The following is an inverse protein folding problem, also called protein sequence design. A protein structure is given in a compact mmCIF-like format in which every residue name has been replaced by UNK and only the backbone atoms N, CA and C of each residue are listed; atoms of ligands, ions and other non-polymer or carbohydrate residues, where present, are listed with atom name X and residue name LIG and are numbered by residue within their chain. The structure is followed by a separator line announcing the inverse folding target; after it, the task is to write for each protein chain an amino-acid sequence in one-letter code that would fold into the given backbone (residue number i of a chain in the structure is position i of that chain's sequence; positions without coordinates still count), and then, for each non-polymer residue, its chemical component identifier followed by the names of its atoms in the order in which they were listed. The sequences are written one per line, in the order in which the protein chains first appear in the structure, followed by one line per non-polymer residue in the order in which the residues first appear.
data_IF_527951969952
#
_entry.id   IF_527951969952
#
_cell.length_a   1.000
_cell.length_b   1.000
_cell.length_c   1.000
_cell.angle_alpha   90.00
_cell.angle_beta   90.00
_cell.angle_gamma   90.00
#
_symmetry.space_group_name_H-M   'P 1'
#
loop_
_entity.id
_entity.type
_entity.pdbx_description
1 polymer ?
#
# COMPACT_ATOMS: atom_id res chain seq x y z
N UNK A 1 9.07 -8.74 -19.46
CA UNK A 1 9.08 -9.72 -18.22
C UNK A 1 7.97 -11.19 -18.78
N UNK A 2 7.00 -10.88 -19.67
CA UNK A 2 5.89 -11.97 -19.94
C UNK A 2 6.62 -12.79 -20.77
N UNK A 3 7.70 -12.22 -22.09
CA UNK A 3 8.10 -12.83 -22.67
C UNK A 3 9.74 -13.59 -22.01
N UNK A 4 9.33 -15.15 -22.35
CA UNK A 4 10.19 -15.73 -21.74
C UNK A 4 11.26 -16.31 -22.62
N UNK A 5 11.49 -15.90 -23.44
CA UNK A 5 12.62 -16.47 -24.11
C UNK A 5 13.58 -15.58 -23.63
N UNK A 6 13.37 -14.11 -23.13
CA UNK A 6 14.14 -13.00 -23.34
C UNK A 6 14.36 -13.09 -21.70
N UNK A 7 13.12 -13.37 -20.95
CA UNK A 7 13.53 -13.68 -18.82
C UNK A 7 14.13 -14.91 -18.63
N UNK A 8 14.20 -15.91 -19.35
CA UNK A 8 14.94 -17.16 -18.62
C UNK A 8 16.22 -17.32 -18.67
N UNK A 9 17.07 -16.37 -19.74
CA UNK A 9 18.24 -16.73 -20.04
C UNK A 9 19.08 -15.83 -18.73
N UNK A 10 18.30 -14.77 -18.46
CA UNK A 10 18.75 -13.62 -17.00
C UNK A 10 19.03 -14.32 -15.89
N UNK A 11 17.46 -15.01 -16.21
CA UNK A 11 17.42 -16.02 -14.48
C UNK A 11 18.38 -16.62 -14.59
N UNK A 12 18.73 -17.72 -15.25
CA UNK A 12 19.57 -18.41 -15.45
C UNK A 12 21.10 -17.95 -15.14
N UNK A 13 21.36 -16.78 -15.98
CA UNK A 13 22.65 -16.45 -15.12
C UNK A 13 22.33 -15.79 -13.63
N UNK A 14 21.52 -15.69 -13.29
CA UNK A 14 21.56 -14.87 -11.90
C UNK A 14 22.65 -16.29 -10.62
N UNK A 15 22.40 -15.03 -9.64
CA UNK A 15 22.82 -16.07 -8.19
C UNK A 15 22.00 -15.96 -7.25
N UNK A 16 20.81 -14.73 -7.41
CA UNK A 16 19.34 -14.58 -6.79
C UNK A 16 18.83 -13.86 -7.63
N UNK A 17 17.46 -13.49 -7.59
CA UNK A 17 16.48 -13.34 -8.26
C UNK A 17 15.55 -12.72 -6.99
N UNK A 18 15.68 -11.02 -7.54
CA UNK A 18 14.78 -10.11 -6.74
C UNK A 18 13.82 -9.70 -7.71
N UNK A 19 12.61 -9.94 -7.21
CA UNK A 19 11.58 -9.39 -8.12
C UNK A 19 10.71 -7.81 -7.34
N UNK A 20 10.49 -7.17 -7.99
CA UNK A 20 9.95 -5.79 -7.57
C UNK A 20 8.95 -5.34 -8.87
N UNK A 21 8.55 -6.69 -9.88
CA UNK A 21 6.98 -6.87 -10.12
C UNK A 21 6.15 -6.50 -9.98
N UNK A 22 4.73 -6.06 -10.45
CA UNK A 22 3.49 -6.39 -9.86
C UNK A 22 3.53 -7.57 -9.68
N UNK A 23 2.35 -8.08 -8.88
CA UNK A 23 1.94 -9.26 -7.98
C UNK A 23 1.53 -10.16 -8.83
N UNK A 24 0.92 -9.87 -9.96
CA UNK A 24 0.84 -11.08 -10.78
C UNK A 24 1.80 -11.43 -11.88
N UNK A 25 2.81 -10.97 -11.73
CA UNK A 25 4.03 -11.15 -12.72
C UNK A 25 5.24 -12.36 -11.97
N UNK A 26 5.40 -12.48 -10.62
CA UNK A 26 5.78 -13.30 -10.00
C UNK A 26 5.90 -14.38 -9.52
N UNK A 27 4.86 -14.70 -10.47
CA UNK A 27 4.70 -16.48 -10.42
C UNK A 27 5.88 -16.51 -11.84
N UNK A 28 5.87 -15.83 -12.77
CA UNK A 28 6.40 -16.26 -13.82
C UNK A 28 8.08 -16.25 -13.58
N UNK A 29 8.57 -15.43 -13.13
CA UNK A 29 9.95 -15.56 -12.17
C UNK A 29 10.28 -16.89 -11.09
N UNK A 30 9.16 -17.08 -9.97
CA UNK A 30 9.38 -17.97 -9.49
C UNK A 30 9.29 -19.38 -10.11
N UNK A 31 8.71 -19.65 -11.17
CA UNK A 31 8.57 -20.71 -11.98
C UNK A 31 9.83 -21.22 -12.55
N UNK A 32 10.50 -19.77 -12.90
CA UNK A 32 11.84 -20.05 -14.08
C UNK A 32 12.97 -20.46 -12.76
N UNK A 33 12.88 -19.72 -11.56
CA UNK A 33 13.83 -19.85 -10.27
C UNK A 33 14.03 -21.08 -10.21
N UNK A 34 12.65 -21.70 -10.07
CA UNK A 34 12.56 -23.35 -9.82
C UNK A 34 13.53 -24.20 -10.65
N UNK A 35 13.01 -23.75 -11.47
CA UNK A 35 13.42 -24.34 -12.75
C UNK A 35 15.19 -24.63 -12.78
N UNK A 36 15.49 -23.33 -12.90
CA UNK A 36 17.17 -23.26 -12.68
C UNK A 36 17.48 -22.96 -11.47
N UNK A 37 17.29 -23.49 -10.20
CA UNK A 37 17.99 -23.82 -9.04
C UNK A 37 18.28 -22.22 -8.79
N UNK A 38 17.58 -21.37 -8.77
CA UNK A 38 17.66 -20.06 -8.25
C UNK A 38 16.74 -19.80 -7.10
N UNK A 39 17.62 -18.93 -5.89
CA UNK A 39 16.87 -18.60 -4.49
C UNK A 39 16.12 -17.22 -5.52
N UNK A 40 14.67 -16.86 -5.02
CA UNK A 40 14.05 -15.69 -5.36
C UNK A 40 13.47 -14.95 -3.91
N UNK A 41 13.66 -13.27 -3.91
CA UNK A 41 12.90 -12.59 -3.37
C UNK A 41 12.09 -11.75 -3.94
N UNK A 42 10.85 -11.52 -2.93
CA UNK A 42 9.75 -10.35 -3.48
C UNK A 42 9.16 -9.89 -2.72
N UNK A 43 8.57 -8.45 -2.97
CA UNK A 43 8.42 -6.93 -1.94
C UNK A 43 7.07 -7.82 -1.86
N UNK A 44 6.31 -8.73 -2.66
CA UNK A 44 4.99 -8.52 -2.65
C UNK A 44 4.11 -9.71 -1.57
N UNK A 45 2.42 -9.61 -1.07
CA UNK A 45 2.29 -10.56 -0.16
C UNK A 45 2.34 -12.11 -1.05
N UNK A 46 2.47 -12.99 -0.12
CA UNK A 46 2.63 -14.53 -0.88
C UNK A 46 1.17 -14.67 -1.51
N UNK A 47 0.91 -14.82 -2.78
CA UNK A 47 -0.43 -15.70 -3.17
C UNK A 47 0.11 -17.24 -3.13
N UNK A 48 -1.71 -17.37 -3.39
CA UNK A 48 -2.01 -18.36 -3.46
C UNK A 48 -1.16 -19.61 -4.18
N UNK A 49 -0.76 -19.13 -4.94
CA UNK A 49 0.12 -19.85 -6.44
C UNK A 49 1.21 -19.95 -6.16
N UNK A 50 1.88 -18.66 -5.01
CA UNK A 50 3.43 -18.85 -4.65
C UNK A 50 3.30 -20.04 -3.36
N UNK A 51 2.37 -20.23 -2.92
CA UNK A 51 2.25 -21.26 -1.21
C UNK A 51 2.25 -22.13 -2.03
N UNK A 52 1.75 -22.48 -3.31
CA UNK A 52 1.55 -24.03 -3.74
C UNK A 52 2.91 -24.76 -4.44
N UNK A 53 3.98 -23.74 -4.75
CA UNK A 53 4.84 -23.94 -5.40
C UNK A 53 6.00 -24.46 -3.52
N UNK A 54 6.04 -24.30 -2.77
CA UNK A 54 6.34 -24.40 -0.94
C UNK A 54 7.21 -25.68 -0.88
N UNK A 55 5.89 -26.88 -1.19
CA UNK A 55 6.96 -28.49 -1.20
C UNK A 55 8.13 -28.53 -2.33
N UNK A 56 7.58 -28.29 -3.62
CA UNK A 56 8.80 -28.34 -4.52
C UNK A 56 10.24 -27.38 -4.31
N UNK A 57 9.81 -26.33 -3.98
CA UNK A 57 11.09 -25.14 -3.65
C UNK A 57 12.13 -25.91 -2.36
N UNK A 58 10.86 -26.11 -1.57
CA UNK A 58 11.67 -26.97 0.12
C UNK A 58 12.94 -28.29 -0.53
N UNK A 59 12.00 -29.00 -1.53
CA UNK A 59 12.52 -30.44 -2.15
C UNK A 59 13.86 -29.91 -2.48
N UNK A 60 13.58 -28.81 -3.58
CA UNK A 60 14.86 -28.33 -4.65
C UNK A 60 15.99 -27.68 -3.76
N UNK A 61 15.90 -27.74 -2.13
CA UNK A 61 16.99 -26.93 -1.41
C UNK A 61 17.18 -25.55 -1.93
N UNK A 62 15.89 -25.18 -2.36
CA UNK A 62 15.56 -23.42 -2.36
C UNK A 62 15.28 -22.60 -1.82
N UNK A 63 15.18 -21.42 -1.14
CA UNK A 63 14.84 -20.13 -0.64
C UNK A 63 13.82 -19.31 -1.75
N UNK A 64 12.36 -19.27 -1.36
CA UNK A 64 11.30 -18.06 -1.58
C UNK A 64 11.13 -17.38 -0.83
N UNK A 65 11.25 -15.71 -0.75
CA UNK A 65 11.13 -15.44 0.48
C UNK A 65 10.34 -14.36 -0.12
N UNK A 66 9.19 -14.37 0.03
CA UNK A 66 8.14 -13.34 -0.41
C UNK A 66 7.83 -12.31 1.40
N UNK A 67 7.00 -10.97 0.50
CA UNK A 67 6.73 -10.60 1.91
C UNK A 67 8.15 -9.46 2.52
N UNK A 68 8.68 -9.14 1.32
CA UNK A 68 10.29 -8.82 2.01
C UNK A 68 9.96 -7.00 1.42
N UNK A 69 9.36 -6.81 1.81
CA UNK A 69 9.20 -5.30 1.28
C UNK A 69 8.64 -4.40 2.55
N UNK A 70 7.94 -3.30 2.42
CA UNK A 70 7.77 -2.07 3.55
C UNK A 70 6.56 -2.92 4.48
N UNK A 71 5.46 -2.59 3.46
CA UNK A 71 4.16 -3.55 4.02
C UNK A 71 3.64 -4.20 3.28
N UNK A 72 3.53 -6.19 2.85
CA UNK A 72 4.73 -6.86 3.75
C UNK A 72 6.06 -6.19 3.83
N UNK A 73 6.42 -6.49 5.06
CA UNK A 73 7.93 -6.88 5.25
C UNK A 73 8.82 -6.24 6.18
N UNK A 74 9.13 -5.04 6.28
CA UNK A 74 9.59 -3.96 7.48
C UNK A 74 8.57 -4.04 8.81
N UNK A 75 7.16 -4.05 8.25
CA UNK A 75 5.81 -3.96 9.22
C UNK A 75 6.03 -4.99 10.26
N UNK A 76 6.09 -6.07 9.83
CA UNK A 76 6.15 -7.48 9.94
C UNK A 76 7.58 -8.23 10.97
N UNK A 77 8.66 -7.29 10.70
CA UNK A 77 9.84 -7.67 11.54
C UNK A 77 10.17 -7.04 12.43
N UNK A 78 9.97 -5.93 12.29
CA UNK A 78 9.53 -4.52 13.63
C UNK A 78 8.79 -4.72 14.56
N UNK A 79 7.63 -5.69 13.73
CA UNK A 79 6.43 -5.92 15.15
C UNK A 79 6.86 -7.59 15.98
N UNK A 80 7.68 -8.41 14.34
CA UNK A 80 7.87 -9.55 15.40
C UNK A 80 9.38 -9.48 16.64
N UNK A 81 10.24 -8.38 16.53
CA UNK A 81 10.78 -7.84 17.41
C UNK A 81 10.34 -7.45 18.73
N UNK A 82 9.96 -6.83 18.52
CA UNK A 82 8.84 -6.30 19.82
C UNK A 82 8.53 -7.43 20.41
N UNK A 83 7.29 -8.22 19.54
CA UNK A 83 6.14 -9.24 20.54
C UNK A 83 7.20 -10.55 21.12
N UNK A 84 8.63 -10.89 20.56
CA UNK A 84 9.08 -11.59 20.89
C UNK A 84 9.89 -10.79 22.33
N UNK A 85 10.29 -9.43 22.20
CA UNK A 85 10.79 -8.53 23.47
C UNK A 85 9.63 -8.89 24.46
N UNK A 86 8.42 -8.89 24.30
CA UNK A 86 7.22 -8.80 25.20
C UNK A 86 7.79 -10.67 25.74
N UNK A 87 7.46 -11.99 25.08
CA UNK A 87 7.03 -13.31 25.27
C UNK A 87 8.45 -13.00 26.07
N UNK A 88 9.49 -12.61 25.56
CA UNK A 88 10.86 -13.24 26.18
C UNK A 88 10.52 -12.77 28.02
N UNK A 89 9.52 -11.78 28.47
CA UNK A 89 9.41 -11.83 29.70
C UNK A 89 7.88 -11.98 29.97
N UNK A 90 7.50 -12.86 29.67
CA UNK A 90 6.59 -13.65 29.71
C UNK A 90 4.95 -12.77 30.14
N UNK A 91 5.38 -11.82 28.96
CA UNK A 91 4.16 -10.78 28.72
C UNK A 91 3.32 -11.45 28.11
N UNK A 92 1.76 -10.86 28.35
CA UNK A 92 0.56 -11.77 27.58
C UNK A 92 -0.04 -10.34 26.42
N UNK A 93 0.19 -10.78 25.51
CA UNK A 93 -0.03 -9.55 24.13
C UNK A 93 -1.43 -9.39 24.11
N UNK A 94 -2.31 -8.08 24.35
CA UNK A 94 -4.10 -8.61 24.61
C UNK A 94 -4.49 -7.10 23.63
N UNK A 95 -3.82 -6.94 22.50
CA UNK A 95 -3.93 -5.44 21.87
C UNK A 95 -2.80 -5.37 21.35
N UNK A 96 -2.59 -5.59 19.70
CA UNK A 96 -1.79 -5.26 18.47
C UNK A 96 -2.29 -4.54 17.62
N UNK A 97 -1.82 -3.30 17.36
CA UNK A 97 -2.08 -2.81 15.84
C UNK A 97 -1.12 -2.24 15.47
N UNK A 98 -0.86 -2.38 13.69
CA UNK A 98 0.01 -1.87 13.27
C UNK A 98 -0.25 -0.87 12.18
N UNK A 99 0.25 0.10 12.52
CA UNK A 99 -0.38 1.33 10.98
C UNK A 99 1.28 1.23 9.93
N UNK A 100 1.03 1.60 8.75
CA UNK A 100 1.98 1.77 7.98
C UNK A 100 1.17 2.90 6.97
N UNK A 101 2.27 3.82 5.89
CA UNK A 101 1.72 4.63 5.08
C UNK A 101 3.32 4.98 4.16
N UNK A 102 2.33 5.03 2.72
CA UNK A 102 3.44 6.05 1.97
C UNK A 102 2.93 7.32 2.06
N UNK A 103 3.54 8.48 2.27
CA UNK A 103 3.20 9.22 1.76
C UNK A 103 3.69 10.84 1.65
N UNK A 104 3.33 11.66 0.93
CA UNK A 104 4.33 12.78 1.37
C UNK A 104 5.03 13.02 2.06
N UNK A 105 6.28 13.73 1.88
CA UNK A 105 7.05 14.77 2.92
C UNK A 105 5.96 15.48 3.02
N UNK A 106 6.21 16.71 4.05
CA UNK A 106 5.16 18.16 4.41
C UNK A 106 6.01 19.18 3.18
N UNK A 107 7.38 19.34 3.31
CA UNK A 107 7.96 19.76 2.20
C UNK A 107 7.83 19.61 0.25
N UNK A 108 6.88 18.78 0.25
CA UNK A 108 6.49 18.22 -1.06
C UNK A 108 5.04 18.55 -0.82
N UNK A 109 4.70 18.74 0.01
CA UNK A 109 3.05 18.84 -0.19
C UNK A 109 2.29 19.84 -0.62
N UNK A 110 1.76 19.90 -2.00
CA UNK A 110 1.59 20.76 -2.59
C UNK A 110 -0.25 21.00 -2.91
N UNK A 111 -1.05 20.19 -2.91
CA UNK A 111 -1.86 19.49 -3.58
C UNK A 111 -3.45 19.42 -2.27
N UNK A 112 -4.55 19.38 -2.20
CA UNK A 112 -5.75 19.29 -1.61
C UNK A 112 -6.10 17.88 -1.30
N UNK A 113 -5.27 16.78 -1.41
CA UNK A 113 -5.25 15.34 -1.01
C UNK A 113 -4.30 14.95 -0.40
N UNK A 114 -3.08 15.57 -0.32
CA UNK A 114 -1.93 15.90 0.62
C UNK A 114 -1.61 14.57 0.37
N UNK A 115 -1.37 14.00 -1.00
CA UNK A 115 -0.91 12.66 -1.44
C UNK A 115 -0.26 12.82 -3.22
N UNK A 116 0.44 12.01 -2.92
CA UNK A 116 1.65 11.92 -4.73
C UNK A 116 1.63 10.12 -4.55
N UNK A 117 1.90 9.81 -5.88
CA UNK A 117 2.38 8.71 -5.95
C UNK A 117 4.00 8.33 -6.05
N UNK A 118 4.04 7.28 -4.52
CA UNK A 118 5.45 7.36 -4.79
C UNK A 118 6.00 5.67 -4.68
N UNK A 119 4.79 4.56 -5.48
CA UNK A 119 4.50 3.34 -5.86
C UNK A 119 3.71 3.13 -6.75
N UNK A 120 3.46 2.14 -7.09
CA UNK A 120 2.73 1.75 -8.22
C UNK A 120 0.82 2.34 -8.08
N UNK A 121 0.90 3.06 -9.04
CA UNK A 121 -0.35 3.80 -8.84
C UNK A 121 -2.14 2.81 -9.22
N UNK A 122 -1.52 2.07 -10.38
CA UNK A 122 -2.61 1.21 -9.54
C UNK A 122 -3.21 0.32 -8.70
N UNK A 123 -2.10 0.01 -7.60
CA UNK A 123 -1.97 -0.78 -6.66
C UNK A 123 -2.69 0.40 -5.51
N UNK A 124 -2.73 1.51 -5.97
CA UNK A 124 -3.60 2.93 -4.99
C UNK A 124 -4.63 2.59 -4.97
N UNK A 125 -5.07 2.94 -6.56
CA UNK A 125 -6.54 2.94 -7.02
C UNK A 125 -7.03 1.33 -6.56
N UNK A 126 -6.62 0.54 -6.26
CA UNK A 126 -6.94 -0.83 -6.39
C UNK A 126 -6.91 -0.95 -4.39
N UNK A 127 -6.24 -0.46 -4.18
CA UNK A 127 -5.95 -0.79 -2.91
C UNK A 127 -7.59 -0.93 -1.56
N UNK A 128 -7.81 -1.58 -1.05
CA UNK A 128 -8.65 -1.81 -0.62
C UNK A 128 -9.90 -2.99 -0.68
N UNK A 129 -10.31 -3.55 -2.74
CA UNK A 129 -10.58 -4.03 -3.03
C UNK A 129 -11.48 -4.81 -2.83
N UNK A 130 -10.08 -5.74 -1.90
CA UNK A 130 -10.86 -6.94 -1.50
C UNK A 130 -11.61 -6.67 -0.08
N UNK A 131 -11.76 -5.51 0.72
CA UNK A 131 -12.62 -5.93 2.06
C UNK A 131 -10.97 -5.76 3.48
N UNK A 132 -11.36 -5.65 4.16
CA UNK A 132 -10.45 -5.89 5.43
C UNK A 132 -11.24 -6.62 6.52
N UNK A 133 -10.18 -7.33 7.29
CA UNK A 133 -10.83 -8.55 8.25
C UNK A 133 -9.90 -8.16 9.59
N UNK A 134 -10.31 -8.07 10.54
CA UNK A 134 -9.61 -8.04 11.78
C UNK A 134 -10.08 -8.27 12.83
N UNK A 135 -9.46 -8.52 14.04
CA UNK A 135 -9.86 -8.42 15.74
C UNK A 135 -10.16 -7.03 15.95
N UNK A 136 -11.55 -7.26 16.68
CA UNK A 136 -11.80 -5.81 17.57
C UNK A 136 -12.64 -6.17 18.77
N UNK A 137 -11.53 -5.95 20.07
CA UNK A 137 -12.03 -6.62 21.30
C UNK A 137 -12.68 -7.81 21.52
N UNK A 138 -12.12 -8.75 20.86
CA UNK A 138 -12.65 -9.94 20.75
C UNK A 138 -14.03 -10.41 19.73
N UNK A 139 -14.21 -9.42 18.97
CA UNK A 139 -15.04 -10.12 18.16
C UNK A 139 -14.21 -9.72 16.69
N UNK A 140 -14.75 -10.48 15.66
CA UNK A 140 -14.00 -10.57 14.17
C UNK A 140 -14.74 -8.88 13.81
N UNK A 141 -14.33 -8.29 13.00
CA UNK A 141 -14.87 -7.34 12.07
C UNK A 141 -14.63 -7.40 10.43
N UNK A 142 -15.45 -8.12 9.89
CA UNK A 142 -15.69 -7.72 8.21
C UNK A 142 -15.91 -6.74 7.69
N UNK A 143 -15.00 -5.67 7.15
CA UNK A 143 -15.32 -4.50 6.67
C UNK A 143 -15.23 -4.39 5.17
N UNK A 144 -16.47 -4.59 3.80
CA UNK A 144 -16.29 -4.34 2.51
C UNK A 144 -15.83 -3.21 2.02
N UNK A 145 -15.10 -3.19 1.40
CA UNK A 145 -14.71 -2.18 0.00
C UNK A 145 -15.13 -0.79 0.18
N UNK A 146 -16.89 -1.13 0.19
CA UNK A 146 -17.34 0.44 -0.07
C UNK A 146 -17.45 1.27 1.29
N UNK A 147 -17.80 0.57 2.76
CA UNK A 147 -17.70 0.88 4.27
C UNK A 147 -16.37 1.76 4.29
N UNK A 148 -15.13 1.02 4.07
CA UNK A 148 -13.52 0.98 4.28
C UNK A 148 -13.21 2.07 4.49
N UNK A 149 -14.27 3.30 3.65
CA UNK A 149 -13.53 4.95 4.13
C UNK A 149 -14.65 5.38 4.72
N UNK A 150 -15.62 5.30 5.49
CA UNK A 150 -16.65 5.95 5.91
C UNK A 150 -16.49 6.10 7.50
N UNK A 151 -16.12 5.70 7.98
CA UNK A 151 -15.56 6.00 9.28
C UNK A 151 -13.96 6.62 9.38
N UNK A 152 -13.82 8.14 9.31
CA UNK A 152 -12.30 8.50 9.56
C UNK A 152 -11.63 8.21 10.78
N UNK A 153 -11.13 7.15 10.87
CA UNK A 153 -10.46 6.50 12.08
C UNK A 153 -9.01 7.24 12.13
N UNK A 154 -8.63 8.34 13.23
CA UNK A 154 -7.25 8.88 13.50
C UNK A 154 -6.35 7.94 14.14
N UNK A 155 -5.32 8.48 14.38
CA UNK A 155 -3.99 8.12 15.30
C UNK A 155 -2.73 8.92 15.26
N UNK A 156 -2.63 9.38 16.37
CA UNK A 156 -1.22 10.20 16.62
C UNK A 156 0.09 9.57 16.31
N UNK A 157 0.93 10.04 15.25
CA UNK A 157 2.00 9.71 14.98
C UNK A 157 3.14 10.65 15.81
N UNK A 158 3.76 10.24 16.68
CA UNK A 158 4.77 11.39 16.92
C UNK A 158 5.56 12.15 15.93
N UNK A 159 6.00 13.17 16.60
CA UNK A 159 6.39 13.64 15.30
C UNK A 159 5.85 14.60 14.23
N UNK A 160 4.57 13.55 13.94
CA UNK A 160 3.58 14.23 12.52
C UNK A 160 2.23 14.95 12.81
N UNK A 161 2.14 14.12 14.32
CA UNK A 161 0.59 14.69 14.37
C UNK A 161 -0.78 13.62 13.97
N UNK A 162 -2.10 13.70 14.10
CA UNK A 162 -2.86 13.07 13.58
C UNK A 162 -3.27 12.20 11.81
N UNK A 163 -2.81 11.64 11.67
CA UNK A 163 -2.92 11.03 10.47
C UNK A 163 -4.42 9.68 10.33
N UNK A 164 -4.86 9.96 9.05
CA UNK A 164 -6.28 9.02 9.17
C UNK A 164 -5.60 7.43 8.75
N UNK A 165 -6.64 6.41 9.44
CA UNK A 165 -6.31 5.67 8.65
C UNK A 165 -7.50 4.21 8.66
N UNK A 166 -6.91 3.31 7.38
CA UNK A 166 -8.44 2.15 6.86
C UNK A 166 -7.40 0.92 7.50
N UNK A 167 -8.35 -0.29 7.72
CA UNK A 167 -7.88 -1.27 8.08
C UNK A 167 -7.29 -2.04 6.32
N UNK A 168 -6.64 -2.55 6.85
CA UNK A 168 -5.11 -3.03 5.72
C UNK A 168 -5.93 -4.91 5.38
N UNK A 169 -6.40 -5.09 4.45
CA UNK A 169 -6.71 -6.58 3.85
C UNK A 169 -6.91 -7.97 5.06
N UNK A 170 -6.58 -8.74 5.07
CA UNK A 170 -7.05 -9.55 5.98
C UNK A 170 -5.95 -10.03 7.20
N UNK A 171 -6.14 -9.24 8.31
CA UNK A 171 -4.74 -8.82 8.98
C UNK A 171 -4.79 -10.27 10.15
N UNK A 172 -5.89 -11.51 10.18
CA UNK A 172 -6.79 -12.88 10.53
C UNK A 172 -5.50 -13.75 10.58
N UNK A 173 -4.88 -13.80 9.42
CA UNK A 173 -4.51 -14.79 8.98
C UNK A 173 -2.86 -14.65 9.36
N UNK A 174 -2.22 -13.19 10.02
CA UNK A 174 -1.42 -13.11 10.68
C UNK A 174 -1.15 -13.64 12.30
N UNK A 175 -1.88 -13.89 12.86
CA UNK A 175 -2.15 -14.40 14.21
C UNK A 175 -1.33 -15.68 14.81
N UNK A 176 -1.43 -16.66 13.94
CA UNK A 176 -0.36 -17.93 14.00
C UNK A 176 0.92 -17.29 13.95
N UNK A 177 1.31 -16.80 12.84
CA UNK A 177 2.94 -16.41 12.41
C UNK A 177 3.35 -15.21 13.57
N UNK A 178 2.37 -14.52 14.39
CA UNK A 178 2.75 -13.16 15.50
C UNK A 178 2.99 -14.16 16.56
N UNK A 179 2.48 -15.60 16.82
CA UNK A 179 2.33 -16.11 18.42
C UNK A 179 1.77 -15.28 18.94
N UNK A 180 0.40 -14.81 19.05
CA UNK A 180 -0.46 -14.50 19.94
C UNK A 180 -2.19 -14.58 19.83
N UNK A 181 -1.93 -15.81 20.10
CA UNK A 181 -3.26 -16.57 20.28
C UNK A 181 -4.56 -15.35 21.47
N UNK A 182 -3.86 -15.34 22.07
CA UNK A 182 -4.72 -14.34 23.39
C UNK A 182 -5.12 -13.23 23.24
N UNK A 183 -4.67 -12.79 21.62
CA UNK A 183 -4.79 -11.16 21.37
C UNK A 183 -6.29 -11.24 21.49
N UNK A 184 -7.20 -9.86 22.00
CA UNK A 184 -8.29 -9.26 21.50
C UNK A 184 -8.65 -8.26 20.63
N UNK A 185 -7.94 -7.46 20.33
CA UNK A 185 -7.53 -6.67 19.03
C UNK A 185 -6.26 -7.16 18.45
N UNK A 186 -6.58 -7.03 17.30
CA UNK A 186 -5.56 -7.73 15.86
C UNK A 186 -5.80 -6.65 14.90
N UNK A 187 -5.15 -6.08 14.51
CA UNK A 187 -5.29 -5.22 13.10
C UNK A 187 -4.26 -4.55 12.29
N UNK A 188 -4.54 -4.88 11.04
CA UNK A 188 -3.03 -3.84 10.31
C UNK A 188 -3.83 -3.14 9.19
N UNK A 189 -3.49 -1.75 9.62
CA UNK A 189 -3.90 -0.41 8.86
C UNK A 189 -2.90 0.16 8.19
N UNK A 190 -3.43 1.55 6.89
CA UNK A 190 -2.97 1.68 6.19
C UNK A 190 -3.10 3.61 6.31
N UNK A 191 -2.20 4.09 6.92
CA UNK A 191 -1.84 5.82 6.63
C UNK A 191 -2.17 6.26 5.61
N UNK A 192 -3.02 7.40 5.91
CA UNK A 192 -3.34 8.46 5.00
C UNK A 192 -3.40 9.62 5.76
N UNK A 193 -3.38 10.83 4.88
CA UNK A 193 -3.98 12.56 5.33
C UNK A 193 -5.12 12.13 5.42
N UNK A 194 -6.39 13.17 6.53
CA UNK A 194 -7.36 12.92 6.43
C UNK A 194 -8.16 13.23 5.89
N UNK A 195 -7.56 14.24 4.67
CA UNK A 195 -8.27 14.86 3.41
C UNK A 195 -8.34 13.52 2.27
N UNK A 196 -7.39 12.82 2.28
CA UNK A 196 -7.02 11.56 1.36
C UNK A 196 -8.46 10.58 1.50
N UNK A 197 -8.76 10.49 2.69
CA UNK A 197 -9.90 9.47 2.90
C UNK A 197 -11.49 9.87 2.89
N UNK A 198 -11.27 11.40 3.52
CA UNK A 198 -12.65 12.07 2.84
C UNK A 198 -12.94 11.83 1.68
N UNK A 199 -11.75 12.48 0.85
CA UNK A 199 -12.30 12.40 -1.02
C UNK A 199 -12.26 10.52 -1.35
N UNK A 200 -10.93 9.75 -1.17
CA UNK A 200 -11.30 8.46 -1.45
C UNK A 200 -12.64 8.06 -1.37
N UNK A 201 -13.27 7.96 0.07
CA UNK A 201 -14.64 8.03 0.48
C UNK A 201 -15.88 8.35 -1.11
N UNK A 202 -15.86 9.62 -1.39
CA UNK A 202 -16.71 10.10 -2.09
C UNK A 202 -16.61 9.46 -3.38
N UNK A 203 -14.91 9.58 -3.87
CA UNK A 203 -14.79 8.21 -5.43
C UNK A 203 -15.53 7.14 -5.06
N UNK A 204 -15.34 6.06 -4.18
CA UNK A 204 -15.94 5.08 -3.93
C UNK A 204 -17.11 5.16 -4.00
N UNK A 205 -18.04 5.16 -3.04
CA UNK A 205 -19.44 5.76 -3.12
C UNK A 205 -20.09 6.53 -4.63
N UNK A 206 -19.33 7.23 -5.09
CA UNK A 206 -19.81 7.20 -6.65
C UNK A 206 -19.48 6.31 -7.77
N UNK A 207 -18.58 4.94 -7.23
CA UNK A 207 -18.35 4.25 -7.71
C UNK A 207 -16.86 4.45 -9.14
N UNK A 208 -16.74 5.18 -9.26
CA UNK A 208 -15.02 5.72 -9.85
C UNK A 208 -14.07 5.14 -9.74
N UNK A 209 -14.22 3.91 -8.62
CA UNK A 209 -12.81 3.01 -8.72
C UNK A 209 -13.42 1.51 -8.85
N UNK A 210 -14.65 1.53 -9.47
CA UNK A 210 -14.75 -0.28 -10.17
C UNK A 210 -14.28 -0.71 -11.41
N UNK A 211 -13.79 -1.51 -11.11
CA UNK A 211 -12.19 -2.66 -11.52
C UNK A 211 -13.40 -2.94 -12.88
N UNK A 212 -14.44 -3.50 -12.82
CA UNK A 212 -15.52 -4.50 -12.90
C UNK A 212 -16.33 -4.00 -14.15
N UNK A 213 -16.60 -2.34 -14.45
CA UNK A 213 -17.25 -1.80 -15.26
C UNK A 213 -16.80 -1.77 -16.79
N UNK A 214 -17.29 -1.38 -17.48
CA UNK A 214 -16.92 -1.24 -18.95
C UNK A 214 -17.47 0.16 -19.23
N UNK A 215 -16.79 1.54 -19.69
CA UNK A 215 -17.25 2.28 -20.27
C UNK A 215 -16.59 2.76 -21.75
N UNK A 216 -17.33 2.64 -22.26
CA UNK A 216 -16.72 3.28 -23.42
C UNK A 216 -16.92 4.77 -23.81
N UNK A 217 -15.26 5.06 -24.54
CA UNK A 217 -15.26 6.50 -24.63
C UNK A 217 -15.83 7.54 -25.57
N UNK A 218 -16.34 6.98 -26.49
CA UNK A 218 -17.01 7.33 -28.15
C UNK A 218 -17.96 8.20 -27.48
N UNK A 219 -17.58 9.92 -27.72
CA UNK A 219 -18.86 10.92 -27.48
C UNK A 219 -18.88 11.30 -25.57
N UNK A 220 -18.04 10.53 -24.69
CA UNK A 220 -18.05 10.63 -23.02
C UNK A 220 -16.70 11.21 -22.69
N UNK A 221 -17.41 12.63 -21.87
CA UNK A 221 -16.50 12.99 -21.31
C UNK A 221 -16.57 12.86 -19.87
N UNK A 222 -14.88 13.64 -19.39
CA UNK A 222 -14.89 12.72 -17.76
C UNK A 222 -16.24 12.97 -16.78
N UNK A 223 -17.16 14.78 -17.23
CA UNK A 223 -18.00 15.35 -16.65
C UNK A 223 -19.66 14.57 -16.68
N UNK A 224 -19.28 13.57 -18.38
CA UNK A 224 -20.35 12.88 -18.42
C UNK A 224 -20.54 11.47 -17.70
N UNK A 225 -18.98 11.24 -17.58
CA UNK A 225 -19.12 9.35 -17.06
C UNK A 225 -19.45 9.84 -15.38
N UNK A 226 -19.26 11.08 -14.66
CA UNK A 226 -19.31 10.96 -13.22
C UNK A 226 -20.89 10.96 -13.31
N UNK A 227 -21.20 12.20 -14.39
CA UNK A 227 -23.23 12.20 -14.39
C UNK A 227 -23.73 10.89 -14.04
N UNK A 228 -23.42 9.99 -15.10
CA UNK A 228 -24.07 8.68 -15.28
C UNK A 228 -23.64 7.85 -13.82
N UNK A 229 -22.17 7.81 -13.63
CA UNK A 229 -22.18 7.14 -11.94
C UNK A 229 -22.70 7.68 -10.83
N UNK A 230 -22.68 8.69 -11.21
CA UNK A 230 -23.68 9.46 -9.77
C UNK A 230 -25.56 9.46 -10.13
N UNK A 231 -25.85 9.45 -10.97
CA UNK A 231 -27.40 8.55 -11.03
C UNK A 231 -27.71 10.17 -11.31
N UNK A 232 -26.68 11.13 -11.62
CA UNK A 232 -27.23 12.89 -11.93
C UNK A 232 -28.37 12.93 -12.57
N UNK A 233 -29.43 13.69 -12.18
CA UNK A 233 -30.61 14.08 -12.85
C UNK A 233 -30.84 15.43 -13.05
N UNK A 234 -30.44 16.24 -12.49
CA UNK A 234 -30.85 17.80 -12.98
C UNK A 234 -29.60 18.41 -12.22
N UNK A 235 -29.63 20.10 -12.22
CA UNK A 235 -28.95 21.13 -12.08
C UNK A 235 -27.39 21.09 -11.62
N UNK A 236 -26.67 21.39 -11.32
CA UNK A 236 -25.19 21.80 -10.84
C UNK A 236 -24.84 20.03 -10.19
N UNK A 237 -23.92 19.80 -11.09
CA UNK A 237 -23.12 18.23 -10.59
C UNK A 237 -22.86 18.50 -9.21
N UNK A 238 -21.95 19.26 -9.09
CA UNK A 238 -21.19 19.62 -7.60
C UNK A 238 -22.15 19.44 -6.96
N UNK A 239 -23.28 20.21 -6.71
CA UNK A 239 -24.20 20.37 -5.52
C UNK A 239 -24.78 18.91 -5.42
N UNK A 240 -25.47 18.25 -6.37
CA UNK A 240 -25.68 17.52 -6.62
C UNK A 240 -24.95 16.32 -5.78
N UNK A 241 -23.85 15.68 -5.84
CA UNK A 241 -23.21 15.21 -5.42
C UNK A 241 -22.38 15.74 -3.84
N UNK A 242 -22.30 17.00 -3.50
CA UNK A 242 -22.37 17.46 -1.99
C UNK A 242 -23.89 16.88 -1.55
N UNK A 243 -24.99 17.04 -1.76
CA UNK A 243 -26.17 16.59 -0.93
C UNK A 243 -26.39 14.99 -1.29
N UNK A 244 -25.81 14.52 -2.49
CA UNK A 244 -25.88 12.82 -2.61
C UNK A 244 -25.15 11.93 -1.00
N UNK A 245 -23.73 12.66 -0.87
CA UNK A 245 -22.85 11.89 -0.21
C UNK A 245 -22.70 12.83 1.07
N UNK A 246 -23.39 13.65 1.27
CA UNK A 246 -23.62 14.64 2.67
C UNK A 246 -22.06 15.27 2.80
N UNK A 247 -21.54 15.48 1.00
CA UNK A 247 -20.16 15.90 1.44
C UNK A 247 -19.97 17.67 1.40
N UNK A 248 -18.94 18.04 2.22
CA UNK A 248 -18.35 19.25 2.93
C UNK A 248 -17.79 20.10 1.31
N UNK A 249 -17.91 21.31 1.22
CA UNK A 249 -17.25 21.90 -0.13
C UNK A 249 -15.81 21.78 -0.41
N UNK A 250 -14.88 21.20 0.72
CA UNK A 250 -13.58 20.73 0.83
C UNK A 250 -13.41 19.19 -0.07
N UNK A 251 -14.14 18.42 -0.07
CA UNK A 251 -14.35 17.37 -0.78
C UNK A 251 -14.90 17.59 -1.98
N UNK A 252 -15.75 18.66 -2.22
CA UNK A 252 -16.12 18.48 -3.85
C UNK A 252 -15.28 19.41 -4.83
N UNK A 253 -14.55 20.36 -3.73
CA UNK A 253 -13.41 21.08 -4.46
C UNK A 253 -12.13 19.76 -4.81
N UNK A 254 -11.38 19.30 -3.60
CA UNK A 254 -10.61 18.28 -4.10
C UNK A 254 -11.11 17.51 -5.43
N UNK A 255 -12.23 16.81 -5.85
CA UNK A 255 -13.11 16.24 -7.06
C UNK A 255 -12.70 16.93 -8.00
N UNK A 256 -12.81 18.27 -8.21
CA UNK A 256 -12.94 19.25 -8.49
C UNK A 256 -11.64 19.19 -9.47
N UNK A 257 -10.85 19.39 -8.32
CA UNK A 257 -9.28 19.63 -8.67
C UNK A 257 -9.03 17.97 -9.47
N UNK A 258 -9.00 17.23 -9.00
CA UNK A 258 -8.90 16.17 -9.57
C UNK A 258 -9.14 16.25 -11.55
N UNK A 259 -9.97 16.94 -11.78
CA UNK A 259 -10.78 17.53 -12.84
C UNK A 259 -11.80 16.38 -13.41
N UNK A 260 -12.80 15.89 -12.52
CA UNK A 260 -13.40 14.87 -12.91
C UNK A 260 -15.01 15.57 -13.38
N UNK A 261 -15.16 17.11 -12.94
CA UNK A 261 -16.21 17.61 -13.48
C UNK A 261 -15.86 18.48 -14.93
N UNK A 262 -14.22 18.04 -15.30
CA UNK A 262 -13.84 18.33 -16.76
C UNK A 262 -14.95 17.65 -18.18
N UNK A 263 -14.91 18.69 -18.94
CA UNK A 263 -15.73 18.26 -19.97
C UNK A 263 -14.80 17.93 -21.39
N UNK A 264 -13.42 17.27 -20.59
CA UNK A 264 -12.52 16.82 -21.48
C UNK A 264 -13.10 15.34 -22.15
N UNK A 265 -12.92 14.89 -23.23
CA UNK A 265 -13.17 13.56 -23.76
C UNK A 265 -12.33 12.49 -22.87
N UNK A 266 -12.98 11.57 -22.39
CA UNK A 266 -12.24 10.23 -22.06
C UNK A 266 -11.27 9.47 -23.18
N UNK A 267 -10.39 9.15 -22.07
CA UNK A 267 -9.36 8.15 -23.09
C UNK A 267 -9.69 7.18 -23.92
N UNK A 268 -9.66 7.17 -25.36
CA UNK A 268 -9.68 6.95 -26.38
C UNK A 268 -9.88 5.01 -26.11
N UNK A 269 -11.13 4.55 -26.33
CA UNK A 269 -11.04 3.21 -26.50
C UNK A 269 -12.24 2.56 -24.95
N UNK A 270 -12.17 1.18 -24.47
CA UNK A 270 -13.48 1.16 -23.58
C UNK A 270 -12.54 0.56 -22.39
N UNK A 271 -12.52 1.17 -21.42
CA UNK A 271 -12.32 1.01 -19.78
C UNK A 271 -13.14 1.12 -19.17
N UNK A 272 -12.56 0.34 -17.71
CA UNK A 272 -12.91 0.61 -16.30
C UNK A 272 -12.94 1.98 -15.79
N UNK A 273 -13.96 2.11 -14.97
CA UNK A 273 -14.07 3.48 -14.08
C UNK A 273 -12.34 3.85 -13.38
N UNK A 274 -12.01 2.67 -12.72
CA UNK A 274 -10.84 2.72 -12.07
C UNK A 274 -10.22 3.33 -12.98
N UNK A 275 -9.71 2.82 -14.45
CA UNK A 275 -8.58 3.26 -15.41
C UNK A 275 -8.46 4.54 -15.74
N UNK A 276 -10.63 4.87 -15.70
CA UNK A 276 -10.31 6.61 -16.41
C UNK A 276 -10.03 7.69 -14.90
N UNK A 277 -10.27 7.16 -13.54
CA UNK A 277 -9.43 7.59 -12.37
C UNK A 277 -8.04 7.66 -12.51
N UNK A 278 -7.62 6.32 -12.88
CA UNK A 278 -6.18 6.64 -12.76
C UNK A 278 -5.21 7.36 -13.71
N UNK A 279 -6.14 7.38 -14.83
CA UNK A 279 -5.95 8.67 -16.25
C UNK A 279 -6.00 9.73 -15.42
N UNK A 280 -6.90 9.81 -14.74
CA UNK A 280 -6.86 11.55 -14.29
C UNK A 280 -5.99 12.11 -12.77
N UNK A 281 -5.90 10.75 -12.14
CA UNK A 281 -5.34 10.64 -11.31
C UNK A 281 -3.40 10.54 -11.26
N UNK A 282 -2.91 10.09 -11.89
CA UNK A 282 -1.23 10.01 -12.58
C UNK A 282 -0.88 11.30 -13.19
N UNK A 283 -1.43 12.41 -13.72
CA UNK A 283 -0.53 13.59 -13.81
C UNK A 283 -0.86 14.59 -13.04
N UNK A 284 -2.03 14.35 -11.82
CA UNK A 284 -2.17 15.33 -10.70
C UNK A 284 -1.10 14.76 -9.26
N UNK A 285 -0.83 13.46 -9.43
CA UNK A 285 -0.05 13.34 -8.36
C UNK A 285 1.40 12.56 -8.39
N UNK A 286 1.37 12.70 -10.12
CA UNK A 286 3.33 12.60 -10.65
C UNK A 286 4.10 12.95 -9.09
N UNK A 287 5.01 12.61 -8.62
CA UNK A 287 6.08 13.49 -7.90
C UNK A 287 7.18 13.78 -9.08
N UNK A 288 7.09 15.24 -8.75
CA UNK A 288 8.50 16.03 -9.40
C UNK A 288 9.93 15.16 -8.64
N UNK A 289 10.73 15.91 -9.87
CA UNK A 289 11.74 15.20 -9.65
C UNK A 289 12.64 15.96 -8.25
N UNK A 290 11.90 16.70 -7.38
CA UNK A 290 12.45 17.28 -6.29
C UNK A 290 11.96 16.73 -5.16
N UNK A 291 10.73 16.38 -5.32
CA UNK A 291 9.58 15.84 -4.26
C UNK A 291 10.46 14.69 -3.41
N UNK A 292 9.65 14.68 -2.70
CA UNK A 292 10.27 13.77 -1.52
C UNK A 292 8.87 12.87 -1.14
N UNK A 293 9.21 11.61 -1.08
CA UNK A 293 8.36 10.96 -0.39
C UNK A 293 8.39 10.74 1.62
N UNK A 294 7.66 10.02 1.98
CA UNK A 294 7.85 10.11 3.65
C UNK A 294 7.37 8.46 4.04
N UNK A 295 7.80 7.15 4.52
CA UNK A 295 7.26 6.39 5.06
C UNK A 295 7.08 6.50 6.25
N UNK A 296 5.90 5.91 7.17
CA UNK A 296 5.28 6.06 8.13
C UNK A 296 5.12 4.91 9.08
N UNK A 297 5.65 4.16 10.29
CA UNK A 297 5.26 3.32 10.24
C UNK A 297 4.74 3.39 11.88
N UNK A 298 3.79 2.88 12.95
CA UNK A 298 3.42 3.09 13.99
C UNK A 298 3.02 1.51 14.37
N UNK A 299 3.15 0.90 15.48
CA UNK A 299 3.07 -0.06 16.29
C UNK A 299 2.71 0.39 17.37
N UNK A 300 1.21 0.02 18.13
CA UNK A 300 0.50 -0.05 19.07
C UNK A 300 0.21 -1.80 19.49
N UNK A 301 1.00 -1.90 20.99
CA UNK A 301 0.68 -2.64 21.58
C UNK A 301 0.46 -2.47 23.10
N UNK A 302 -0.83 -3.56 23.72
CA UNK A 302 -1.01 -3.61 24.73
C UNK A 302 -0.93 -5.31 24.88
N UNK A 303 0.47 -5.32 26.25
CA UNK A 303 0.44 -6.23 26.96
C UNK A 303 0.10 -6.23 28.27
N UNK A 304 -0.18 -7.57 29.39
CA UNK A 304 -0.50 -7.84 30.88
C UNK A 304 1.42 -8.39 30.84
N UNK A 305 1.53 -7.62 32.08
CA UNK A 305 2.51 -8.90 32.77
C UNK A 305 2.67 -8.24 34.00
N UNK A 306 3.06 -9.55 34.64
CA UNK A 306 3.17 -9.50 36.36
C UNK A 306 1.81 -8.68 36.74
N UNK A 307 0.66 -9.43 36.45
CA UNK A 307 -0.66 -8.06 36.77
C UNK A 307 -1.03 -6.67 36.45
N UNK A 308 -0.12 -6.30 35.65
CA UNK A 308 0.01 -4.33 35.39
C UNK A 308 -0.26 -5.27 33.94
N UNK A 309 -0.96 -3.64 33.11
CA UNK A 309 -0.95 -3.66 31.83
C UNK A 309 -0.50 -2.32 31.25
N UNK A 310 0.25 -3.15 30.84
CA UNK A 310 1.26 -1.62 29.84
C UNK A 310 0.99 -1.74 28.42
N UNK A 311 1.02 -0.36 27.91
CA UNK A 311 0.87 0.32 26.64
C UNK A 311 2.47 0.83 26.33
N UNK A 312 2.73 0.18 24.85
CA UNK A 312 4.06 0.65 24.07
C UNK A 312 3.30 1.07 22.67
N UNK A 313 4.18 1.65 22.63
CA UNK A 313 3.79 2.42 21.31
C UNK A 313 5.63 2.66 20.08
N UNK A 314 5.81 2.31 19.14
CA UNK A 314 7.14 2.49 18.31
C UNK A 314 6.75 2.82 17.05
N UNK A 315 7.10 3.79 16.83
CA UNK A 315 7.05 4.71 15.44
C UNK A 315 8.30 5.17 14.38
N UNK A 316 8.12 4.62 13.14
CA UNK A 316 9.17 4.90 12.40
C UNK A 316 8.62 5.98 11.42
N UNK A 317 9.76 6.95 11.18
CA UNK A 317 9.36 8.21 9.89
C UNK A 317 10.44 8.34 9.07
N UNK A 318 10.76 7.63 7.90
CA UNK A 318 11.47 7.81 7.15
C UNK A 318 11.24 8.80 5.91
N UNK A 319 12.14 9.93 5.88
CA UNK A 319 11.61 10.32 4.14
C UNK A 319 12.64 10.48 3.56
N UNK A 320 12.37 10.19 2.23
CA UNK A 320 13.24 9.75 1.00
C UNK A 320 13.79 10.89 0.48
N UNK A 321 15.02 11.10 -0.13
CA UNK A 321 16.22 11.52 -0.56
C UNK A 321 15.79 12.57 -1.73
N UNK A 322 14.80 12.10 -2.47
CA UNK A 322 14.48 13.12 -4.03
C UNK A 322 15.48 12.32 -4.77
N UNK A 323 14.92 12.58 -6.36
CA UNK A 323 15.90 11.74 -7.14
C UNK A 323 16.98 12.58 -7.61
N UNK A 324 17.07 14.34 -7.07
CA UNK A 324 18.02 15.18 -7.23
C UNK A 324 19.60 14.58 -6.42
N UNK A 325 19.16 13.77 -5.12
CA UNK A 325 20.31 13.56 -4.32
C UNK A 325 20.91 11.90 -4.56
N UNK A 326 19.51 11.52 -5.12
CA UNK A 326 20.45 9.61 -6.13
C UNK A 326 21.05 10.23 -7.07
N UNK A 327 20.79 10.40 -8.09
CA UNK A 327 22.17 10.97 -8.89
C UNK A 327 23.13 12.25 -8.42
N UNK A 328 23.04 12.58 -7.66
CA UNK A 328 24.35 13.08 -6.97
C UNK A 328 25.29 11.81 -6.40
N UNK A 329 24.24 10.85 -5.83
CA UNK A 329 25.24 9.71 -5.10
C UNK A 329 25.69 8.88 -6.37
N UNK A 330 25.07 8.49 -7.40
CA UNK A 330 25.31 7.74 -8.28
C UNK A 330 26.52 8.22 -9.23
N UNK A 331 26.67 9.74 -8.81
CA UNK A 331 28.06 10.03 -9.57
C UNK A 331 28.77 10.60 -8.66
N UNK A 332 29.24 9.68 -7.29
CA UNK A 332 30.32 9.84 -7.04
C UNK A 332 31.34 8.85 -7.65
N UNK A 333 32.74 9.40 -7.52
CA UNK A 333 33.62 8.39 -7.82
C UNK A 333 33.67 7.15 -7.50
N UNK A 334 33.79 5.85 -8.22
CA UNK A 334 34.08 4.53 -7.95
C UNK A 334 34.74 4.09 -7.14
N UNK A 335 35.60 5.00 -6.47
CA UNK A 335 36.57 5.23 -4.88
C UNK A 335 35.98 4.46 -3.80
N UNK A 336 34.55 5.43 -3.72
CA UNK A 336 33.76 4.70 -2.83
C UNK A 336 32.95 3.71 -3.11
N UNK A 337 32.66 3.03 -4.09
CA UNK A 337 32.02 1.44 -4.36
C UNK A 337 33.12 0.68 -4.15
N UNK A 338 34.05 0.84 -4.31
CA UNK A 338 35.12 0.05 -3.52
C UNK A 338 35.04 -0.45 -1.82
N UNK A 339 35.42 0.24 -0.77
CA UNK A 339 35.20 0.42 -0.05
C UNK A 339 33.77 -0.46 0.62
N UNK A 340 32.55 -0.38 0.44
CA UNK A 340 31.61 -0.81 0.97
C UNK A 340 31.85 -2.21 0.25
N UNK A 341 32.49 -3.02 -0.82
CA UNK A 341 32.78 -4.16 -1.09
C UNK A 341 34.13 -4.57 -0.25
N UNK A 342 34.88 -3.96 0.15
CA UNK A 342 35.94 -4.54 1.14
C UNK A 342 35.51 -5.11 2.38
N UNK A 343 34.40 -4.01 2.62
CA UNK A 343 34.26 -3.92 4.03
C UNK A 343 33.38 -5.32 4.36
N UNK A 344 32.58 -5.81 3.76
CA UNK A 344 32.07 -6.94 3.53
C UNK A 344 32.52 -8.44 3.74
N UNK A 345 33.94 -8.55 3.09
CA UNK A 345 34.73 -9.39 2.75
C UNK A 345 35.68 -9.98 4.06
N UNK A 346 35.84 -8.69 5.07
CA UNK A 346 36.73 -8.49 6.16
C UNK A 346 35.76 -8.97 7.69
N UNK A 347 35.09 -9.15 7.62
CA UNK A 347 33.91 -10.10 8.36
C UNK A 347 33.09 -11.59 8.29
N UNK A 348 33.91 -12.01 7.85
CA UNK A 348 33.81 -13.44 7.33
C UNK A 348 34.51 -14.27 9.03
#
# INVERSE_FOLDING_TARGET
ITDRAKREPLVKQADIVISLMPPNLHIHLAKDCLKHKKNLITSSYISEEMKAMDKEVKEAGLMFMCEMGLDPGIDHMTANKIIHGIHRVAGIITSFKSYCGGLIAPESDNNPWHYKFSWNPRNVVTAGAAGARYLLKGKEEDVPYEKMFEAIRKVTVPGLGALAYYPNRDSLGYLDAYEVPDVKTFMRATLRHPSFNKGWQALVALGLTDTSDSIDSHGNTYLSWVKSKAGWAKGAIEGFIAKKLNADDKVIQMLAWLGIFDQKPLPAGTHSSADILLGLLIPRWEMAHEDKDMVVMLHEIEYEHRGNKIKLSSSMVVKGEGAKQQELQERLPSVYKRESKQKMTDKQ
#
